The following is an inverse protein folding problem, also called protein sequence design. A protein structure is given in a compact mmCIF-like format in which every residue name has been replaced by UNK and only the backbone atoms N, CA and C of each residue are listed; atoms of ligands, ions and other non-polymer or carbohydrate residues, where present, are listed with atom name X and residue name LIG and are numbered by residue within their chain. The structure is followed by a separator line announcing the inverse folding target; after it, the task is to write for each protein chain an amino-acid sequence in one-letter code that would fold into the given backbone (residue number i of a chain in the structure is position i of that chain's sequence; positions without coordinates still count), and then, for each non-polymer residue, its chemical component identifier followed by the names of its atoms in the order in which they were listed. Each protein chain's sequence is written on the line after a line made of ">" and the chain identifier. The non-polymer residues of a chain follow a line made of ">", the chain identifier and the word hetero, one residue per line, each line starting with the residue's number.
data_IF_069598121734
#
_entry.id   IF_069598121734
#
_cell.length_a   1.000
_cell.length_b   1.000
_cell.length_c   1.000
_cell.angle_alpha   90.00
_cell.angle_beta   90.00
_cell.angle_gamma   90.00
#
_symmetry.space_group_name_H-M   'P 1'
#
loop_
_entity.id
_entity.type
_entity.pdbx_description
1 polymer ?
#
# COMPACT_ATOMS: atom_id res chain seq x y z
N UNK A 1 -48.55 33.39 21.89
CA UNK A 1 -47.09 34.24 20.86
C UNK A 1 -45.81 33.49 21.03
N UNK A 2 -45.32 32.79 20.36
CA UNK A 2 -44.20 32.48 20.33
C UNK A 2 -43.06 33.40 20.41
N UNK A 3 -41.81 32.92 21.06
CA UNK A 3 -40.59 33.32 20.47
C UNK A 3 -39.23 32.77 21.44
N UNK A 4 -38.80 31.79 21.26
CA UNK A 4 -37.40 30.90 21.59
C UNK A 4 -36.22 31.44 20.88
N UNK A 5 -34.77 31.71 21.85
CA UNK A 5 -34.31 32.41 21.39
C UNK A 5 -33.03 31.28 20.17
N UNK A 6 -33.57 32.28 19.10
CA UNK A 6 -32.44 31.17 17.74
C UNK A 6 -30.61 31.46 18.29
N UNK A 7 -29.99 30.54 18.54
CA UNK A 7 -28.36 30.43 18.32
C UNK A 7 -28.30 30.55 17.12
N UNK A 8 -27.19 32.00 16.45
CA UNK A 8 -26.60 31.73 15.38
C UNK A 8 -25.48 31.50 15.55
N UNK A 9 -25.65 30.31 14.50
CA UNK A 9 -24.89 29.05 14.00
C UNK A 9 -23.88 30.01 12.73
N UNK A 10 -22.57 30.04 13.16
CA UNK A 10 -21.77 30.82 11.89
C UNK A 10 -21.45 29.40 10.81
N UNK A 11 -21.67 30.10 10.18
CA UNK A 11 -21.89 29.43 8.30
C UNK A 11 -20.71 28.48 7.80
N UNK A 12 -19.28 29.09 8.53
CA UNK A 12 -18.17 29.14 7.95
C UNK A 12 -17.38 27.70 8.98
N UNK A 13 -18.30 27.39 10.24
CA UNK A 13 -18.10 26.30 10.81
C UNK A 13 -19.28 25.05 10.78
N UNK A 14 -20.19 25.36 9.84
CA UNK A 14 -20.79 24.19 9.29
C UNK A 14 -20.24 23.86 8.10
N UNK A 15 -19.60 24.85 7.35
CA UNK A 15 -19.07 24.02 5.91
C UNK A 15 -17.90 22.57 6.26
N UNK A 16 -16.94 23.24 7.32
CA UNK A 16 -15.51 22.43 7.45
C UNK A 16 -16.31 20.75 7.98
N UNK A 17 -17.01 20.67 8.94
CA UNK A 17 -18.06 19.45 9.26
C UNK A 17 -18.88 18.83 8.06
N UNK A 18 -19.06 19.39 7.17
CA UNK A 18 -19.74 18.71 6.38
C UNK A 18 -18.95 18.28 4.97
N UNK A 19 -17.70 19.08 4.69
CA UNK A 19 -16.17 18.32 3.77
C UNK A 19 -16.20 17.36 4.43
N UNK A 20 -16.22 17.17 5.64
CA UNK A 20 -15.86 15.46 6.58
C UNK A 20 -16.44 14.65 5.74
N UNK A 21 -17.89 14.38 5.70
CA UNK A 21 -18.63 13.46 5.64
C UNK A 21 -18.50 13.04 3.82
N UNK A 22 -18.41 14.32 3.12
CA UNK A 22 -18.24 13.65 1.68
C UNK A 22 -16.76 12.89 1.28
N UNK A 23 -16.05 12.56 2.02
CA UNK A 23 -14.35 12.01 2.22
C UNK A 23 -14.67 10.19 2.51
N UNK A 24 -16.16 10.08 2.89
CA UNK A 24 -16.15 8.54 3.67
C UNK A 24 -16.45 7.69 2.25
N UNK A 25 -15.65 8.28 1.11
CA UNK A 25 -15.90 7.22 0.01
C UNK A 25 -15.14 6.09 0.25
N UNK A 26 -16.07 5.28 0.10
CA UNK A 26 -15.46 3.21 0.40
C UNK A 26 -14.48 2.57 1.80
N UNK A 27 -15.14 2.61 2.70
CA UNK A 27 -14.40 1.93 3.45
C UNK A 27 -15.41 0.64 2.66
N UNK A 28 -14.40 -0.38 2.11
CA UNK A 28 -14.48 -1.62 1.35
C UNK A 28 -14.17 -1.94 3.22
N UNK A 29 -14.99 -2.27 3.55
CA UNK A 29 -15.68 -3.85 4.70
C UNK A 29 -16.21 -4.35 3.93
N UNK A 30 -15.67 -5.41 3.70
CA UNK A 30 -15.61 -6.69 3.24
C UNK A 30 -17.48 -7.12 3.05
N UNK A 31 -17.66 -6.71 2.04
CA UNK A 31 -19.03 -6.92 1.71
C UNK A 31 -18.97 -8.46 1.28
N UNK A 32 -19.73 -9.38 2.15
CA UNK A 32 -19.88 -10.65 2.36
C UNK A 32 -20.85 -11.12 1.31
N UNK A 33 -21.01 -10.77 -0.10
CA UNK A 33 -21.88 -10.84 -0.88
C UNK A 33 -22.06 -11.07 -2.46
N UNK A 34 -21.03 -11.99 -2.59
CA UNK A 34 -22.29 -12.81 -4.02
C UNK A 34 -21.66 -14.74 -3.12
N UNK A 35 -22.08 -15.28 -2.97
CA UNK A 35 -22.38 -16.27 -2.82
C UNK A 35 -21.39 -17.52 -3.37
N UNK A 36 -20.48 -18.28 -3.33
CA UNK A 36 -19.48 -19.40 -3.63
C UNK A 36 -18.44 -19.12 -3.62
N UNK A 37 -17.53 -18.17 -3.23
CA UNK A 37 -16.05 -17.77 -2.98
C UNK A 37 -15.21 -18.29 -2.16
N UNK A 38 -14.20 -18.55 -2.08
CA UNK A 38 -13.26 -18.69 -0.74
C UNK A 38 -12.82 -17.39 -0.19
N UNK A 39 -12.18 -17.85 0.95
CA UNK A 39 -11.65 -16.81 2.02
C UNK A 39 -10.31 -16.66 2.03
N UNK A 40 -9.73 -15.34 1.77
CA UNK A 40 -8.14 -15.46 1.74
C UNK A 40 -7.38 -15.64 2.82
N UNK A 41 -6.33 -16.05 2.74
CA UNK A 41 -5.56 -15.89 3.97
C UNK A 41 -5.08 -14.89 4.83
N UNK A 42 -5.34 -14.69 5.95
CA UNK A 42 -5.49 -13.51 6.99
C UNK A 42 -4.54 -12.85 7.40
N UNK A 43 -3.35 -13.35 6.82
CA UNK A 43 -1.97 -12.88 6.63
C UNK A 43 -1.82 -11.92 5.36
N UNK A 44 -2.77 -12.52 4.67
CA UNK A 44 -2.79 -11.26 3.27
C UNK A 44 -3.95 -9.80 3.38
N UNK A 45 -4.60 -9.72 4.80
CA UNK A 45 -5.03 -8.70 4.72
C UNK A 45 -5.25 -8.16 6.85
N UNK A 46 -4.86 -8.75 7.21
CA UNK A 46 -4.78 -8.19 8.65
C UNK A 46 -3.17 -8.15 9.56
N UNK A 47 -2.39 -8.10 8.81
CA UNK A 47 -1.27 -7.44 8.91
C UNK A 47 -1.03 -5.92 9.08
N UNK A 48 -0.27 -5.25 9.70
CA UNK A 48 0.20 -4.10 9.52
C UNK A 48 0.87 -3.78 8.40
N UNK A 49 1.52 -4.77 7.57
CA UNK A 49 2.35 -4.59 6.12
C UNK A 49 1.02 -4.64 5.02
N UNK A 50 -0.29 -5.73 5.35
CA UNK A 50 -1.05 -5.85 4.92
C UNK A 50 -1.92 -4.72 4.38
N UNK A 51 -1.95 -4.25 5.76
CA UNK A 51 -2.99 -2.79 5.58
C UNK A 51 -2.51 -1.64 4.68
N UNK A 52 -1.21 -1.91 4.72
CA UNK A 52 -0.04 -0.36 4.03
C UNK A 52 -0.60 -1.03 2.52
N UNK A 53 0.17 -2.08 2.20
CA UNK A 53 0.08 -2.44 0.70
C UNK A 53 -1.63 -2.63 -0.11
N UNK A 54 -2.66 -3.07 1.00
CA UNK A 54 -3.97 -3.50 0.61
C UNK A 54 -4.84 -2.05 0.51
N UNK A 55 -5.05 -1.35 1.13
CA UNK A 55 -5.30 0.13 1.11
C UNK A 55 -4.26 0.94 0.53
N UNK A 56 -5.58 1.59 -0.84
CA UNK A 56 -4.61 2.14 -2.52
C UNK A 56 -3.83 3.45 -1.13
N UNK A 57 -2.60 3.92 -2.17
CA UNK A 57 -2.07 5.01 -1.43
C UNK A 57 -2.45 5.72 -1.01
N UNK A 58 -3.61 6.35 -1.72
CA UNK A 58 -3.96 7.71 -1.20
C UNK A 58 -4.89 7.37 0.12
N UNK A 59 -5.08 6.24 0.49
CA UNK A 59 -6.66 6.23 1.70
C UNK A 59 -5.34 5.33 2.59
N UNK A 60 -4.04 5.03 2.53
CA UNK A 60 -3.13 4.74 3.50
C UNK A 60 -2.44 6.04 3.75
N UNK A 61 -2.30 6.69 2.73
CA UNK A 61 -2.52 8.15 3.06
C UNK A 61 -3.06 8.99 3.59
N UNK A 62 -4.05 9.02 3.93
CA UNK A 62 -5.15 9.72 4.72
C UNK A 62 -5.30 9.49 5.87
N UNK A 63 -5.27 8.04 6.23
CA UNK A 63 -4.83 7.28 7.57
C UNK A 63 -3.83 7.82 8.58
N UNK A 64 -2.61 7.56 7.80
CA UNK A 64 -1.03 7.59 8.15
C UNK A 64 -1.12 9.69 8.27
N UNK A 65 -1.27 10.31 7.49
CA UNK A 65 -1.09 11.34 7.76
C UNK A 65 -2.16 12.03 8.27
N UNK A 66 -4.05 11.42 8.59
CA UNK A 66 -4.96 12.01 9.69
C UNK A 66 -3.95 11.63 10.89
N UNK A 67 -3.43 10.75 11.36
CA UNK A 67 -2.84 10.19 12.86
C UNK A 67 -1.20 11.41 12.96
N UNK A 68 -0.52 10.98 11.66
CA UNK A 68 0.64 12.40 11.75
C UNK A 68 0.66 13.82 11.84
N UNK A 69 -0.40 14.14 11.22
CA UNK A 69 -1.47 15.53 11.53
C UNK A 69 -1.53 15.90 13.08
N UNK A 70 -2.96 14.83 13.52
CA UNK A 70 -3.12 14.43 15.12
C UNK A 70 -2.23 14.55 16.12
N UNK A 71 -0.96 13.70 15.58
CA UNK A 71 0.32 13.96 16.52
C UNK A 71 1.11 14.77 16.40
N UNK A 72 1.27 15.67 15.56
CA UNK A 72 1.75 17.10 15.11
C UNK A 72 0.68 18.57 15.49
N UNK A 73 -0.65 18.04 15.61
CA UNK A 73 -1.19 18.93 16.01
C UNK A 73 -1.37 19.07 17.95
N UNK A 74 -0.83 17.52 18.88
CA UNK A 74 -1.45 17.47 19.78
C UNK A 74 0.33 17.53 20.39
N UNK A 75 1.90 17.43 19.56
CA UNK A 75 2.91 17.61 20.04
C UNK A 75 2.70 19.32 20.21
N UNK A 76 4.23 19.80 21.64
CA UNK A 76 4.37 21.25 21.59
C UNK A 76 5.22 21.84 20.82
N UNK A 77 4.97 21.46 19.38
CA UNK A 77 5.98 22.44 18.19
C UNK A 77 5.33 23.70 17.94
N UNK A 78 6.40 24.35 17.88
CA UNK A 78 6.42 25.80 17.26
C UNK A 78 5.40 26.25 16.31
N UNK A 79 5.64 25.01 15.14
CA UNK A 79 4.85 25.81 13.96
C UNK A 79 3.97 24.06 13.75
N UNK A 80 2.53 24.14 14.41
CA UNK A 80 1.88 22.86 13.97
C UNK A 80 1.23 22.77 12.97
N UNK A 81 1.16 23.95 12.11
CA UNK A 81 1.30 23.65 10.46
C UNK A 81 2.00 23.14 9.47
N UNK A 82 3.62 23.55 9.89
CA UNK A 82 4.68 22.69 9.39
C UNK A 82 5.13 21.38 10.09
N UNK A 83 4.51 20.97 11.24
CA UNK A 83 4.51 19.66 11.09
C UNK A 83 3.47 18.56 10.69
N UNK A 84 2.73 19.17 11.08
CA UNK A 84 1.56 18.04 10.16
C UNK A 84 1.71 18.41 8.22
N UNK A 85 2.16 19.25 7.97
CA UNK A 85 2.53 18.87 6.38
C UNK A 85 3.66 18.07 6.14
N UNK A 86 4.29 17.96 7.21
CA UNK A 86 5.80 17.25 7.28
C UNK A 86 5.23 15.93 7.70
N UNK A 87 4.22 15.58 7.94
CA UNK A 87 4.03 14.44 8.54
C UNK A 87 3.25 13.47 7.92
N UNK A 88 2.34 14.75 7.03
CA UNK A 88 1.48 13.78 6.03
C UNK A 88 2.41 13.38 4.80
N UNK A 89 3.50 14.28 4.33
CA UNK A 89 4.47 13.85 3.11
C UNK A 89 5.09 12.84 3.54
N UNK A 90 5.71 12.66 4.77
CA UNK A 90 6.59 11.85 5.29
C UNK A 90 6.08 10.51 5.16
N UNK A 91 4.13 10.61 5.55
CA UNK A 91 3.51 9.12 5.83
C UNK A 91 3.31 8.69 4.13
N UNK A 92 2.71 9.33 3.48
CA UNK A 92 2.49 9.19 2.21
C UNK A 92 3.64 8.65 0.86
N UNK A 93 4.56 9.24 1.35
CA UNK A 93 5.53 9.39 0.41
C UNK A 93 5.23 9.66 -1.29
N UNK A 94 5.65 9.01 -2.05
CA UNK A 94 5.24 8.92 -3.60
C UNK A 94 4.20 8.50 -4.03
N UNK A 95 3.24 8.59 -3.48
CA UNK A 95 1.60 7.61 -3.28
C UNK A 95 0.98 9.00 -3.62
N UNK A 96 0.93 10.04 -3.59
CA UNK A 96 0.71 11.60 -4.27
C UNK A 96 0.87 11.62 -5.67
N UNK A 97 1.79 11.27 -6.01
CA UNK A 97 2.50 11.11 -7.56
C UNK A 97 3.80 12.10 -7.59
N UNK A 98 4.40 11.88 -8.72
CA UNK A 98 6.61 12.13 -8.32
C UNK A 98 5.92 13.79 -7.87
N UNK A 99 5.37 14.34 -8.80
CA UNK A 99 5.52 15.87 -8.90
C UNK A 99 4.88 16.68 -7.31
N UNK A 100 3.92 15.96 -6.89
CA UNK A 100 3.31 16.57 -5.37
C UNK A 100 4.54 15.99 -4.52
N UNK A 101 5.11 15.22 -4.75
CA UNK A 101 5.80 14.64 -3.54
C UNK A 101 7.22 15.86 -3.53
N UNK A 102 7.69 15.93 -5.11
CA UNK A 102 8.71 16.89 -5.29
C UNK A 102 8.44 18.58 -4.80
N UNK A 103 7.60 18.75 -5.18
CA UNK A 103 7.06 20.30 -4.57
C UNK A 103 6.91 20.26 -3.28
N UNK A 104 6.31 19.34 -2.54
CA UNK A 104 6.10 19.27 -0.80
C UNK A 104 7.64 19.17 -0.60
N UNK A 105 8.75 18.28 -1.04
CA UNK A 105 10.40 18.49 -0.42
C UNK A 105 10.71 19.78 -0.90
N UNK A 106 10.55 20.36 -1.79
CA UNK A 106 11.25 21.89 -2.09
C UNK A 106 10.92 22.35 -1.17
N UNK A 107 9.84 22.67 -0.87
CA UNK A 107 9.28 23.39 0.19
C UNK A 107 9.72 23.16 1.59
N UNK A 108 9.88 21.79 2.28
CA UNK A 108 10.41 21.46 3.42
C UNK A 108 11.63 21.60 3.36
N UNK A 109 12.89 21.60 2.13
CA UNK A 109 14.27 21.71 2.34
C UNK A 109 14.25 22.44 1.34
N UNK A 110 15.38 23.46 2.06
CA UNK A 110 16.05 24.68 1.20
C UNK A 110 17.09 24.01 0.56
N UNK A 111 17.87 23.16 1.34
CA UNK A 111 19.41 22.60 0.43
C UNK A 111 19.18 21.49 -0.10
N UNK A 112 19.17 20.87 -1.53
CA UNK A 112 19.09 19.70 -2.53
C UNK A 112 19.26 18.51 -1.79
N UNK A 113 20.99 18.72 -0.81
CA UNK A 113 21.84 17.49 -0.31
C UNK A 113 20.83 17.18 1.13
N UNK A 114 20.10 18.06 1.81
CA UNK A 114 19.25 17.39 2.50
C UNK A 114 17.92 16.36 2.06
N UNK A 115 17.59 17.45 1.59
CA UNK A 115 16.20 16.98 0.57
C UNK A 115 16.83 14.81 0.12
N UNK A 116 17.98 14.52 -0.93
CA UNK A 116 18.11 13.72 -1.42
C UNK A 116 18.62 12.77 -0.33
N UNK A 117 19.13 13.29 0.81
CA UNK A 117 19.72 12.29 2.01
C UNK A 117 18.17 11.81 2.75
N UNK A 118 17.06 12.91 2.57
CA UNK A 118 15.95 12.23 3.40
C UNK A 118 15.18 11.36 2.10
N UNK A 119 15.24 11.96 1.28
CA UNK A 119 14.48 10.52 0.35
C UNK A 119 15.21 9.61 0.16
N UNK A 120 16.54 9.46 0.32
CA UNK A 120 17.20 8.04 0.28
C UNK A 120 16.67 7.16 1.70
N UNK A 121 16.82 7.91 2.27
CA UNK A 121 16.67 7.32 4.07
C UNK A 121 14.75 6.86 3.63
N UNK A 122 13.93 7.37 3.11
CA UNK A 122 13.02 7.45 2.53
C UNK A 122 12.44 5.76 2.09
N UNK A 123 12.76 6.14 1.17
CA UNK A 123 13.03 4.52 -0.19
C UNK A 123 13.89 3.51 0.61
N UNK A 124 14.82 3.64 2.19
CA UNK A 124 15.26 2.24 2.59
C UNK A 124 14.22 2.00 3.18
N UNK A 125 13.64 2.76 3.60
CA UNK A 125 12.15 2.49 4.65
C UNK A 125 11.54 2.02 4.04
N UNK A 126 10.94 2.08 2.68
CA UNK A 126 10.14 1.53 1.88
C UNK A 126 10.53 0.39 1.25
N UNK A 127 11.56 0.22 0.92
CA UNK A 127 12.08 -0.93 0.61
C UNK A 127 12.56 -2.19 1.88
N UNK A 128 12.68 -1.71 3.15
CA UNK A 128 12.34 -2.69 4.44
C UNK A 128 10.74 -2.85 4.09
N UNK A 129 9.76 -1.97 4.45
CA UNK A 129 8.09 -2.45 4.05
C UNK A 129 8.05 -3.61 3.11
N UNK A 130 8.73 -3.30 1.60
CA UNK A 130 8.23 -3.84 0.43
C UNK A 130 8.66 -5.55 1.02
N UNK A 131 10.32 -5.64 1.38
CA UNK A 131 10.84 -6.65 2.66
C UNK A 131 10.11 -7.79 3.20
N UNK A 132 9.21 -6.92 3.99
CA UNK A 132 8.59 -7.50 5.28
C UNK A 132 7.09 -8.08 4.67
N UNK A 133 6.84 -7.25 3.25
CA UNK A 133 5.28 -7.70 2.71
C UNK A 133 6.01 -8.96 2.21
N UNK A 134 7.01 -8.67 1.61
CA UNK A 134 7.25 -10.10 0.05
C UNK A 134 7.78 -11.33 0.97
N UNK A 135 8.69 -11.26 2.26
CA UNK A 135 8.31 -12.68 3.27
C UNK A 135 7.03 -13.37 3.48
N UNK A 136 5.89 -12.20 3.76
CA UNK A 136 4.53 -12.53 4.18
C UNK A 136 3.88 -13.17 2.96
N UNK A 137 3.78 -12.46 2.13
CA UNK A 137 3.48 -13.32 0.58
C UNK A 137 4.29 -14.63 0.28
N UNK A 138 5.24 -14.71 0.10
CA UNK A 138 6.37 -15.96 0.25
C UNK A 138 6.05 -17.22 0.82
N UNK A 139 5.44 -16.52 2.40
CA UNK A 139 5.04 -17.81 3.22
C UNK A 139 3.69 -18.39 2.74
N UNK A 140 2.66 -17.46 2.28
CA UNK A 140 1.30 -17.97 1.71
C UNK A 140 1.37 -18.51 0.54
N UNK A 141 2.36 -18.04 -0.31
CA UNK A 141 2.73 -19.13 -1.72
C UNK A 141 3.25 -20.12 -1.51
N UNK A 142 3.99 -20.38 -0.50
CA UNK A 142 4.74 -21.86 -0.22
C UNK A 142 3.36 -22.63 0.32
N UNK A 143 2.59 -22.48 1.30
CA UNK A 143 1.58 -23.06 1.94
C UNK A 143 0.73 -23.42 0.55
N UNK A 144 0.26 -21.76 -0.41
CA UNK A 144 -0.77 -22.51 -1.41
C UNK A 144 -0.53 -23.55 -2.25
N UNK A 145 1.18 -23.49 -2.63
CA UNK A 145 1.93 -25.10 -3.91
C UNK A 145 1.73 -25.46 -3.14
N UNK A 146 1.82 -26.02 -1.34
CA UNK A 146 1.86 -27.23 -0.97
C UNK A 146 0.17 -27.57 -1.04
N UNK A 147 -0.81 -27.34 -0.86
CA UNK A 147 -2.07 -27.27 -1.08
C UNK A 147 -2.83 -27.37 -2.40
N UNK A 148 -1.77 -26.78 -3.32
CA UNK A 148 -1.97 -27.36 -4.95
C UNK A 148 -1.45 -28.76 -5.15
N UNK A 149 -0.27 -29.04 -4.70
CA UNK A 149 0.09 -30.47 -4.88
C UNK A 149 -0.25 -31.76 -4.39
N UNK A 150 -0.96 -31.15 -3.02
CA UNK A 150 -1.83 -32.59 -2.35
C UNK A 150 -3.17 -32.34 -3.06
N UNK A 151 -3.82 -31.22 -3.70
CA UNK A 151 -4.68 -31.96 -4.56
C UNK A 151 -4.51 -32.05 -6.35
N UNK A 152 -3.24 -32.82 -6.67
CA UNK A 152 -3.26 -32.92 -7.37
C UNK A 152 -2.83 -34.49 -7.09
N UNK A 153 -1.88 -34.78 -5.92
CA UNK A 153 -1.67 -36.11 -5.42
C UNK A 153 -2.98 -36.77 -5.11
N UNK A 154 -4.17 -35.92 -4.45
CA UNK A 154 -5.23 -37.15 -4.65
C UNK A 154 -6.26 -36.98 -5.72
N UNK A 155 -5.93 -36.15 -6.53
CA UNK A 155 -6.47 -36.42 -8.39
C UNK A 155 -6.29 -37.70 -8.87
N UNK A 156 -4.30 -38.07 -8.58
CA UNK A 156 -3.87 -39.03 -9.43
C UNK A 156 -4.27 -40.00 -8.61
N UNK A 157 -4.57 -40.11 -7.05
CA UNK A 157 -4.97 -41.36 -6.67
C UNK A 157 -6.59 -41.66 -6.36
N UNK A 158 -7.03 -40.62 -7.33
CA UNK A 158 -8.56 -40.86 -7.41
C UNK A 158 -9.20 -40.73 -5.83
N UNK A 159 -8.89 -40.04 -4.76
CA UNK A 159 -9.50 -39.93 -3.55
C UNK A 159 -10.13 -38.40 -3.29
N UNK A 160 -10.10 -37.88 -4.29
CA UNK A 160 -10.27 -35.97 -3.96
C UNK A 160 -11.80 -36.15 -3.53
N UNK A 161 -11.57 -35.12 -2.63
CA UNK A 161 -13.07 -34.46 -1.97
C UNK A 161 -13.53 -33.58 -3.04
N UNK A 162 -13.76 -33.64 -3.88
CA UNK A 162 -14.63 -32.52 -4.77
C UNK A 162 -14.88 -30.95 -4.25
N UNK A 163 -15.95 -31.18 -3.12
CA UNK A 163 -16.52 -30.30 -2.49
C UNK A 163 -15.27 -29.76 -1.29
N UNK A 164 -13.83 -29.87 -1.32
CA UNK A 164 -13.30 -29.44 -0.04
C UNK A 164 -12.38 -28.79 -1.56
N UNK A 165 -11.97 -29.48 -2.51
CA UNK A 165 -11.00 -28.80 -3.38
C UNK A 165 -11.44 -28.00 -3.87
N UNK A 166 -12.61 -27.70 -4.43
CA UNK A 166 -13.07 -26.37 -4.80
C UNK A 166 -12.72 -25.86 -4.10
N UNK A 167 -13.29 -25.60 -2.80
CA UNK A 167 -12.80 -24.77 -1.73
C UNK A 167 -11.71 -24.42 -1.76
N UNK A 168 -10.68 -25.35 -1.60
CA UNK A 168 -9.62 -24.61 -1.61
C UNK A 168 -9.00 -24.16 -2.79
N UNK A 169 -8.89 -24.38 -3.68
CA UNK A 169 -8.95 -23.66 -4.68
C UNK A 169 -9.25 -22.39 -5.11
N UNK A 170 -10.64 -21.96 -4.56
CA UNK A 170 -11.38 -20.91 -4.22
C UNK A 170 -10.46 -20.04 -3.60
N UNK A 171 -10.23 -20.81 -2.46
CA UNK A 171 -9.06 -19.80 -1.21
C UNK A 171 -7.44 -19.28 -2.35
N UNK A 172 -7.38 -20.13 -2.53
CA UNK A 172 -5.86 -19.99 -3.47
C UNK A 172 -6.10 -18.77 -4.32
N UNK A 173 -7.25 -18.42 -5.40
CA UNK A 173 -7.79 -17.81 -6.31
C UNK A 173 -7.53 -16.19 -5.43
N UNK A 174 -8.57 -16.07 -4.14
CA UNK A 174 -8.52 -14.90 -3.47
C UNK A 174 -7.17 -14.30 -3.00
N UNK A 175 -6.20 -15.14 -2.81
CA UNK A 175 -5.03 -15.48 -2.44
C UNK A 175 -4.40 -14.65 -3.39
N UNK A 176 -4.22 -15.24 -4.87
CA UNK A 176 -3.50 -14.66 -6.06
C UNK A 176 -4.14 -13.57 -6.35
N UNK A 177 -4.97 -13.26 -6.45
CA UNK A 177 -5.53 -12.33 -6.36
C UNK A 177 -5.30 -10.89 -5.83
N UNK A 178 -5.13 -10.67 -4.37
CA UNK A 178 -4.02 -9.72 -3.26
C UNK A 178 -3.29 -9.83 -3.48
N UNK A 179 -2.81 -10.74 -3.65
CA UNK A 179 -0.77 -10.88 -3.80
C UNK A 179 -0.80 -9.91 -5.28
N UNK A 180 -1.33 -10.18 -6.29
CA UNK A 180 -1.22 -8.98 -7.65
C UNK A 180 -1.43 -7.95 -7.10
N UNK A 181 -2.50 -7.33 -6.37
CA UNK A 181 -3.29 -6.07 -6.12
C UNK A 181 -1.69 -5.53 -5.55
N UNK A 182 -1.09 -6.09 -4.45
CA UNK A 182 -0.09 -5.72 -4.07
C UNK A 182 1.16 -5.42 -4.53
N UNK A 183 1.38 -6.64 -5.43
CA UNK A 183 2.48 -6.03 -6.46
C UNK A 183 2.33 -4.96 -7.64
N UNK A 184 1.35 -5.02 -7.83
CA UNK A 184 0.74 -3.88 -8.70
C UNK A 184 0.66 -2.55 -8.09
N UNK A 185 0.45 -2.22 -6.77
CA UNK A 185 0.80 -1.27 -5.92
C UNK A 185 2.67 -0.64 -5.30
N UNK A 186 2.77 -1.97 -5.27
CA UNK A 186 4.64 -1.92 -5.46
C UNK A 186 5.65 -1.29 -6.51
N UNK A 187 4.73 -2.06 -7.74
CA UNK A 187 5.51 -1.49 -8.48
C UNK A 187 5.46 0.02 -9.03
N UNK A 188 3.69 0.47 -8.49
CA UNK A 188 3.53 1.95 -8.77
C UNK A 188 4.43 2.83 -8.10
N UNK A 189 4.75 2.13 -6.80
CA UNK A 189 5.97 3.20 -5.81
C UNK A 189 7.20 3.08 -6.18
N UNK A 190 7.72 1.69 -7.24
CA UNK A 190 9.25 1.83 -7.71
C UNK A 190 8.98 2.89 -8.97
N UNK A 191 7.94 2.91 -9.69
CA UNK A 191 7.83 4.03 -10.73
C UNK A 191 7.42 5.19 -10.60
N UNK A 192 7.02 5.81 -9.14
CA UNK A 192 6.81 7.17 -8.74
C UNK A 192 8.29 7.22 -8.22
N UNK A 193 8.74 6.56 -7.63
CA UNK A 193 10.46 6.87 -6.98
C UNK A 193 11.21 7.17 -8.07
N UNK A 194 11.31 6.37 -8.75
CA UNK A 194 12.13 6.62 -10.12
C UNK A 194 12.04 8.33 -11.13
N UNK A 195 10.73 8.30 -11.33
CA UNK A 195 10.34 9.36 -11.70
C UNK A 195 10.61 10.83 -10.79
N UNK A 196 10.47 10.63 -9.96
CA UNK A 196 10.89 11.59 -8.47
C UNK A 196 12.65 12.06 -8.41
N UNK A 197 13.74 10.85 -9.30
CA UNK A 197 14.85 10.24 -9.09
C UNK A 197 15.01 11.15 -10.27
N UNK A 198 14.14 10.95 -11.26
CA UNK A 198 14.56 11.36 -12.88
C UNK A 198 14.87 13.06 -12.61
N UNK A 199 13.28 13.54 -11.90
CA UNK A 199 12.91 15.02 -12.14
C UNK A 199 13.81 15.85 -11.32
N UNK A 200 14.07 15.30 -10.84
CA UNK A 200 16.15 15.63 -9.04
C UNK A 200 17.06 15.96 -10.28
N UNK A 201 17.55 14.58 -10.63
CA UNK A 201 18.36 14.79 -11.65
C UNK A 201 18.37 15.77 -13.12
N UNK A 202 17.01 16.12 -13.36
CA UNK A 202 17.08 16.90 -14.94
C UNK A 202 16.98 17.85 -14.54
N UNK A 203 16.70 18.24 -13.07
CA UNK A 203 16.58 19.26 -11.97
C UNK A 203 17.80 20.41 -11.33
N UNK A 204 18.67 19.25 -11.90
CA UNK A 204 20.47 19.92 -11.88
C UNK A 204 20.47 19.34 -10.36
N UNK A 205 20.01 18.36 -9.60
CA UNK A 205 20.28 17.59 -8.11
C UNK A 205 22.09 17.09 -8.87
N UNK A 206 22.46 16.92 -7.70
CA UNK A 206 24.08 16.34 -7.86
C UNK A 206 23.96 14.54 -8.36
N UNK A 207 24.80 14.51 -8.84
CA UNK A 207 24.55 12.96 -9.83
C UNK A 207 24.84 12.10 -9.00
N UNK A 208 26.00 11.94 -7.87
CA UNK A 208 26.46 11.24 -6.67
C UNK A 208 25.29 11.10 -6.01
N UNK A 209 24.87 11.84 -5.34
CA UNK A 209 23.27 11.75 -4.56
C UNK A 209 21.92 11.41 -5.04
N UNK A 210 22.04 11.90 -6.36
CA UNK A 210 20.55 11.04 -6.94
C UNK A 210 21.35 9.30 -7.17
N UNK A 211 22.21 9.14 -7.51
CA UNK A 211 22.85 7.06 -7.86
C UNK A 211 22.45 7.14 -6.23
N UNK A 212 22.31 7.07 -5.28
CA UNK A 212 22.20 6.76 -4.24
C UNK A 212 20.82 6.42 -4.23
N UNK A 213 19.99 7.59 -4.12
CA UNK A 213 18.81 7.21 -4.47
C UNK A 213 18.40 6.12 -4.88
N UNK A 214 19.00 6.39 -6.40
CA UNK A 214 18.43 4.93 -7.47
C UNK A 214 18.98 3.64 -7.13
N UNK A 215 19.84 3.82 -6.43
CA UNK A 215 20.60 2.38 -5.59
C UNK A 215 19.67 1.90 -5.14
N UNK A 216 18.61 2.85 -4.27
CA UNK A 216 17.51 2.23 -3.17
C UNK A 216 16.48 1.50 -3.81
N UNK A 217 16.17 2.67 -4.58
CA UNK A 217 15.28 1.95 -5.60
C UNK A 217 15.37 0.64 -6.64
N UNK A 218 16.50 0.67 -6.88
CA UNK A 218 16.98 -0.81 -7.91
C UNK A 218 16.92 -2.04 -6.51
N UNK A 219 17.01 -1.81 -5.64
CA UNK A 219 17.24 -2.92 -4.37
C UNK A 219 15.72 -3.04 -4.20
N UNK A 220 14.65 -2.14 -4.25
CA UNK A 220 13.47 -2.42 -4.26
C UNK A 220 12.69 -3.01 -5.21
N UNK A 221 12.71 -2.97 -6.47
CA UNK A 221 12.67 -3.27 -8.08
C UNK A 221 12.87 -4.77 -7.76
N UNK A 222 14.09 -5.04 -7.57
CA UNK A 222 14.68 -6.32 -7.65
C UNK A 222 14.20 -7.38 -6.33
N UNK A 223 13.39 -6.98 -5.33
CA UNK A 223 12.77 -7.32 -4.61
C UNK A 223 11.37 -7.50 -5.37
N UNK A 224 10.58 -6.51 -5.89
CA UNK A 224 9.34 -6.89 -6.30
C UNK A 224 9.23 -7.59 -7.23
N UNK A 225 10.31 -7.83 -8.03
CA UNK A 225 10.23 -8.64 -9.37
C UNK A 225 10.72 -9.99 -9.06
N UNK A 226 10.84 -10.20 -8.26
CA UNK A 226 11.61 -11.38 -7.34
C UNK A 226 10.03 -12.17 -6.95
N UNK A 227 9.31 -10.99 -6.36
CA UNK A 227 7.75 -11.56 -6.03
C UNK A 227 7.19 -11.78 -6.70
N UNK A 228 7.08 -11.30 -7.85
CA UNK A 228 6.25 -11.06 -9.37
C UNK A 228 6.62 -12.64 -9.65
N UNK A 229 7.68 -12.82 -9.99
CA UNK A 229 8.04 -14.46 -10.50
C UNK A 229 7.27 -15.40 -9.78
N UNK A 230 7.53 -15.58 -8.26
CA UNK A 230 6.57 -16.08 -7.26
C UNK A 230 5.31 -16.55 -7.72
N UNK A 231 4.76 -15.03 -7.58
CA UNK A 231 3.27 -15.24 -7.70
C UNK A 231 2.69 -15.85 -8.84
N UNK A 232 2.97 -15.11 -10.05
CA UNK A 232 3.12 -15.86 -11.56
C UNK A 232 3.19 -17.83 -11.60
N UNK A 233 4.46 -17.73 -10.97
CA UNK A 233 4.77 -19.29 -10.80
C UNK A 233 3.13 -20.17 -9.97
N UNK A 234 3.01 -19.62 -8.82
CA UNK A 234 2.09 -20.00 -7.99
C UNK A 234 0.29 -19.89 -8.77
N UNK A 235 0.05 -19.20 -9.78
CA UNK A 235 -1.05 -18.92 -10.74
C UNK A 235 -0.74 -20.11 -11.62
N UNK A 236 0.43 -20.40 -12.16
CA UNK A 236 1.05 -21.20 -13.28
C UNK A 236 0.68 -22.80 -12.86
N UNK A 237 0.89 -22.52 -11.61
CA UNK A 237 0.47 -24.48 -10.91
C UNK A 237 -1.20 -24.34 -10.72
N UNK A 238 -1.62 -23.08 -10.28
CA UNK A 238 -2.96 -23.48 -9.87
C UNK A 238 -4.33 -23.82 -11.15
N UNK A 239 -3.36 -22.66 -11.66
CA UNK A 239 -4.03 -22.74 -13.60
C UNK A 239 -3.77 -23.92 -14.57
N UNK A 240 -2.88 -25.11 -13.79
CA UNK A 240 -2.50 -26.54 -14.08
C UNK A 240 -3.55 -27.09 -13.80
N UNK A 241 -4.37 -26.64 -12.63
CA UNK A 241 -5.49 -28.08 -12.11
C UNK A 241 -6.85 -27.87 -12.50
N UNK A 242 -7.17 -29.02 -13.32
CA UNK A 242 -8.81 -29.09 -13.48
C UNK A 242 -9.68 -29.55 -12.63
N UNK A 243 -10.93 -29.63 -12.48
CA UNK A 243 -11.48 -30.52 -11.33
C UNK A 243 -12.19 -31.71 -11.63
N UNK A 244 -12.63 -31.29 -12.99
CA UNK A 244 -13.46 -32.48 -14.10
C UNK A 244 -14.33 -31.49 -14.82
#
# INVERSE_FOLDING_TARGET
>A
MNTTPSSRINPWLSLLMAACLAFTGCASTGSSLTGGGGTADPRLTTGNDAKFFSTSGFQACALAAGGGILACMLSNSGNKAACSIIAGVAACGVAMGANYYLDQRRAKYADTTERLNAMTTEVQGETAKVAERTNTLQRVINDDKEQIASIQNSIKAKTIDMAKAQQDIANIDQNISLMRKDLNNMKTRVTEYQQVAKLERDGGASPAEVQKVEAEIAKMNTKVASLQQEVDGLYNQRSAITLG
#
